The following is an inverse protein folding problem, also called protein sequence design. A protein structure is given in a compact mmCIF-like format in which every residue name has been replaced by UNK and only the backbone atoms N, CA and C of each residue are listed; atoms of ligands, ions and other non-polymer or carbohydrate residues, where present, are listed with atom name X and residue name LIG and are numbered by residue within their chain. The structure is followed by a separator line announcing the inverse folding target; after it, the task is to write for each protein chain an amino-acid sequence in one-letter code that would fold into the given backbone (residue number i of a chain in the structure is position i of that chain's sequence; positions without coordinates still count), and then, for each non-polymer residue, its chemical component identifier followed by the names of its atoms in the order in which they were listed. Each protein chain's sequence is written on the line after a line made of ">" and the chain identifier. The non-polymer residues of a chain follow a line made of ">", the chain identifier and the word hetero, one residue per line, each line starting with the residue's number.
data_IF_619518265215
#
_entry.id   IF_619518265215
#
_cell.length_a   1.000
_cell.length_b   1.000
_cell.length_c   1.000
_cell.angle_alpha   90.00
_cell.angle_beta   90.00
_cell.angle_gamma   90.00
#
_symmetry.space_group_name_H-M   'P 1'
#
loop_
_entity.id
_entity.type
_entity.pdbx_description
1 polymer ?
#
# COMPACT_ATOMS: atom_id res chain seq x y z
N UNK A 1 10.42 0.31 7.76
CA UNK A 1 11.02 -0.57 6.79
C UNK A 1 10.88 -1.57 6.82
N UNK A 2 9.07 -1.39 6.50
CA UNK A 2 8.57 -2.40 5.33
C UNK A 2 7.43 -1.93 4.11
N UNK A 3 7.92 -0.70 3.63
CA UNK A 3 6.66 -0.03 3.30
C UNK A 3 7.26 -0.59 2.13
N UNK A 4 5.62 -1.05 1.33
CA UNK A 4 6.02 -1.61 -0.37
C UNK A 4 5.37 -0.77 -1.49
N UNK A 5 6.42 -0.72 -2.41
CA UNK A 5 5.56 -0.30 -3.30
C UNK A 5 4.74 -0.85 -4.25
N UNK A 6 4.37 -0.04 -5.28
CA UNK A 6 2.67 -1.17 -6.11
C UNK A 6 3.64 -2.16 -7.05
N UNK A 7 4.70 -2.27 -7.07
CA UNK A 7 5.22 -3.59 -7.95
C UNK A 7 5.58 -4.68 -6.42
N UNK A 8 5.89 -4.13 -5.08
CA UNK A 8 6.36 -5.37 -4.63
C UNK A 8 4.72 -6.17 -3.90
N UNK A 9 3.39 -5.17 -3.90
CA UNK A 9 2.22 -5.54 -3.75
C UNK A 9 1.82 -6.50 -4.58
N UNK A 10 2.42 -6.39 -6.29
CA UNK A 10 1.46 -7.12 -7.18
C UNK A 10 2.46 -8.44 -7.39
N UNK A 11 4.24 -8.50 -7.10
CA UNK A 11 4.82 -9.84 -7.11
C UNK A 11 4.96 -10.65 -5.71
N UNK A 12 4.06 -10.34 -4.43
CA UNK A 12 3.75 -10.89 -3.45
C UNK A 12 3.23 -11.97 -3.15
N UNK A 13 4.69 -12.97 -2.64
CA UNK A 13 4.60 -14.20 -2.59
C UNK A 13 4.22 -14.83 -1.29
N UNK A 14 2.83 -15.34 -0.73
CA UNK A 14 2.68 -15.62 0.64
C UNK A 14 3.45 -16.87 0.45
N UNK A 15 3.95 -17.38 1.99
CA UNK A 15 4.17 -18.54 2.24
C UNK A 15 3.24 -19.28 2.50
N UNK A 16 2.50 -18.85 3.27
CA UNK A 16 0.71 -20.03 3.66
C UNK A 16 -0.45 -19.33 3.59
N UNK A 17 -0.98 -19.90 4.03
CA UNK A 17 -2.33 -18.81 3.67
C UNK A 17 -2.72 -18.23 4.79
N UNK A 18 -2.39 -17.88 5.63
CA UNK A 18 -2.24 -17.01 6.71
C UNK A 18 -1.50 -15.67 6.61
N UNK A 19 -0.92 -15.66 4.88
CA UNK A 19 -0.40 -14.38 4.87
C UNK A 19 -1.04 -13.72 3.82
N UNK A 20 -2.55 -13.80 3.63
CA UNK A 20 -2.63 -13.34 2.49
C UNK A 20 -3.13 -11.84 2.32
N UNK A 21 -2.43 -11.07 2.21
CA UNK A 21 -2.51 -9.51 2.01
C UNK A 21 -3.36 -8.87 1.21
N UNK A 22 -3.92 -9.68 0.13
CA UNK A 22 -4.83 -9.04 -0.52
C UNK A 22 -5.83 -10.15 -1.26
N UNK A 23 -6.84 -9.37 -1.16
CA UNK A 23 -8.19 -10.05 -1.00
C UNK A 23 -9.15 -9.16 -2.14
N UNK A 24 -9.65 -10.57 -2.49
CA UNK A 24 -10.66 -10.17 -3.74
C UNK A 24 -9.96 -9.53 -5.00
N UNK A 25 -10.93 -8.67 -6.19
CA UNK A 25 -10.82 -7.87 -6.77
C UNK A 25 -9.42 -6.66 -6.20
N UNK A 26 -8.06 -6.72 -7.16
CA UNK A 26 -7.61 -5.99 -6.35
C UNK A 26 -7.27 -4.76 -6.62
N UNK A 27 -7.60 -4.38 -5.44
CA UNK A 27 -6.93 -2.20 -6.17
C UNK A 27 -5.66 -2.63 -6.40
N UNK A 28 -4.75 -3.42 -5.94
CA UNK A 28 -3.28 -3.26 -6.91
C UNK A 28 -3.17 -3.43 -8.02
N UNK A 29 -3.96 -4.50 -8.64
CA UNK A 29 -4.39 -5.04 -9.90
C UNK A 29 -4.82 -3.77 -11.17
N UNK A 30 -6.08 -2.96 -10.40
CA UNK A 30 -6.45 -1.68 -10.46
C UNK A 30 -5.65 -0.46 -10.81
N UNK A 31 -4.50 -0.54 -9.91
CA UNK A 31 -3.54 0.47 -10.00
C UNK A 31 -2.48 0.08 -11.25
N UNK A 32 -1.94 -1.36 -11.06
CA UNK A 32 -0.76 -1.77 -12.00
C UNK A 32 -1.59 -1.63 -13.28
N UNK A 33 -3.01 -2.03 -13.23
CA UNK A 33 -3.97 -1.50 -15.20
C UNK A 33 -3.31 -0.35 -15.94
N UNK A 34 -3.75 0.64 -14.79
CA UNK A 34 -3.61 2.06 -15.24
C UNK A 34 -2.33 2.34 -15.49
N UNK A 35 -1.31 1.85 -14.30
CA UNK A 35 -0.25 1.86 -14.44
C UNK A 35 0.98 1.52 -16.01
N UNK A 36 -0.08 0.38 -16.60
CA UNK A 36 0.80 -0.16 -18.22
C UNK A 36 0.41 1.12 -19.21
N UNK A 37 -0.89 1.92 -18.83
CA UNK A 37 -1.09 2.69 -19.94
C UNK A 37 0.46 3.55 -20.58
N UNK A 38 -0.55 3.84 -21.75
CA UNK A 38 1.23 4.38 -22.87
C UNK A 38 1.57 5.64 -21.68
N UNK A 39 0.47 6.68 -21.70
CA UNK A 39 -0.30 7.61 -20.94
C UNK A 39 0.61 7.59 -19.85
N UNK A 40 0.27 6.90 -18.93
CA UNK A 40 1.02 6.29 -17.38
C UNK A 40 2.34 6.52 -17.28
N UNK A 41 3.05 6.10 -18.20
CA UNK A 41 4.45 6.00 -18.37
C UNK A 41 4.81 5.53 -16.88
N UNK A 42 4.34 3.99 -16.56
CA UNK A 42 4.72 3.62 -15.28
C UNK A 42 4.41 4.15 -13.48
N UNK A 43 3.73 5.23 -13.96
CA UNK A 43 2.84 5.99 -12.58
C UNK A 43 1.46 5.65 -12.44
N UNK A 44 0.98 5.87 -11.35
CA UNK A 44 -0.58 5.04 -10.61
C UNK A 44 -1.01 6.49 -10.61
N UNK A 45 -2.02 7.00 -9.91
CA UNK A 45 -2.35 8.23 -8.96
C UNK A 45 -3.02 7.65 -7.47
N UNK A 46 -2.31 7.41 -7.19
CA UNK A 46 -2.88 7.39 -5.93
C UNK A 46 -3.76 8.15 -4.74
N UNK A 47 -5.19 7.71 -4.83
CA UNK A 47 -5.78 8.38 -4.58
C UNK A 47 -6.57 9.33 -5.20
N UNK A 48 -6.74 8.97 -6.57
CA UNK A 48 -6.61 9.89 -7.72
C UNK A 48 -5.96 11.03 -7.84
N UNK A 49 -5.23 11.57 -7.10
CA UNK A 49 -4.85 13.16 -7.20
C UNK A 49 -3.14 13.16 -6.81
N UNK A 50 -2.16 12.32 -6.23
CA UNK A 50 -0.69 12.14 -6.23
C UNK A 50 -0.24 11.52 -6.78
N UNK A 51 0.19 11.70 -8.23
CA UNK A 51 1.20 10.52 -9.09
C UNK A 51 2.83 10.17 -8.29
N UNK A 52 2.21 8.84 -8.67
CA UNK A 52 3.53 8.15 -7.48
C UNK A 52 3.71 7.06 -8.99
N UNK A 53 5.50 6.34 -8.83
CA UNK A 53 5.97 5.47 -9.78
C UNK A 53 5.29 4.15 -9.47
N UNK A 54 5.59 2.96 -10.20
CA UNK A 54 5.27 1.56 -9.50
C UNK A 54 6.05 1.11 -8.41
N UNK A 55 7.40 1.56 -8.37
CA UNK A 55 8.65 1.30 -7.73
C UNK A 55 8.60 2.12 -6.62
N UNK A 56 8.24 3.20 -6.45
CA UNK A 56 7.90 4.14 -5.03
C UNK A 56 7.55 3.23 -4.16
N UNK A 57 8.01 3.52 -2.55
CA UNK A 57 7.44 3.51 -1.60
C UNK A 57 6.15 3.88 -1.66
N UNK A 58 5.32 3.02 -1.06
CA UNK A 58 4.05 3.95 -0.45
C UNK A 58 4.14 3.59 1.20
N UNK A 59 4.83 5.09 1.83
CA UNK A 59 5.21 5.70 2.98
C UNK A 59 3.90 6.51 4.08
N UNK A 60 3.88 6.00 5.28
CA UNK A 60 2.62 6.80 6.06
C UNK A 60 3.18 8.38 5.30
N UNK A 61 3.86 9.00 4.85
CA UNK A 61 4.37 10.13 4.34
C UNK A 61 3.07 10.06 3.16
N UNK A 62 3.47 9.70 2.55
CA UNK A 62 2.28 9.25 1.16
C UNK A 62 1.64 9.49 1.53
N UNK A 63 0.87 8.72 2.45
CA UNK A 63 -0.78 8.20 2.48
C UNK A 63 -1.28 9.67 3.10
N UNK A 64 -0.21 10.37 3.98
CA UNK A 64 -0.76 11.58 4.77
C UNK A 64 -0.47 12.83 3.83
N UNK A 65 0.10 12.78 2.52
CA UNK A 65 -0.28 13.98 2.00
C UNK A 65 -1.14 13.67 0.97
N UNK A 66 -1.40 12.68 0.59
CA UNK A 66 -2.64 12.04 0.09
C UNK A 66 -4.01 12.49 0.47
N UNK A 67 -4.07 12.20 2.11
CA UNK A 67 -5.24 12.36 2.80
C UNK A 67 -5.47 13.76 2.96
N UNK A 68 -4.54 14.67 3.02
CA UNK A 68 -4.26 16.53 2.88
C UNK A 68 -4.99 16.80 1.20
N UNK A 69 -4.26 16.34 0.39
CA UNK A 69 -4.74 16.54 -1.11
C UNK A 69 -6.29 16.62 -1.36
N UNK A 70 -6.40 15.52 -0.86
CA UNK A 70 -8.07 15.02 -0.56
C UNK A 70 -8.56 15.52 0.13
N UNK A 71 -8.97 16.06 1.81
CA UNK A 71 -9.12 17.08 2.04
C UNK A 71 -9.10 18.84 1.42
N UNK A 72 -8.03 18.69 1.17
CA UNK A 72 -8.31 20.22 0.62
C UNK A 72 -8.59 20.38 -1.12
N UNK A 73 -9.10 19.38 -1.51
CA UNK A 73 -9.72 19.58 -3.04
C UNK A 73 -11.48 19.63 -3.30
N UNK A 74 -11.68 19.09 -2.04
CA UNK A 74 -13.50 19.60 -2.47
C UNK A 74 -13.78 18.74 -3.09
N UNK A 75 -15.68 18.17 -2.16
CA UNK A 75 -15.97 17.02 -2.98
C UNK A 75 -16.94 17.59 -4.08
N UNK A 76 -16.77 18.49 -4.73
CA UNK A 76 -17.25 19.02 -6.34
C UNK A 76 -17.66 18.41 -7.50
N UNK A 77 -18.45 17.75 -7.53
CA UNK A 77 -18.69 17.47 -9.03
C UNK A 77 -19.62 18.15 -9.62
N UNK A 78 -19.19 18.03 -10.80
CA UNK A 78 -20.15 19.32 -12.02
C UNK A 78 -20.49 18.04 -12.45
N UNK A 79 -20.84 16.54 -12.54
CA UNK A 79 -21.63 15.63 -12.94
C UNK A 79 -21.40 14.22 -12.59
N UNK A 80 -22.20 13.46 -12.59
CA UNK A 80 -22.33 12.24 -12.33
C UNK A 80 -21.02 11.30 -12.53
N UNK A 81 -20.04 11.17 -13.99
CA UNK A 81 -19.05 10.87 -14.36
C UNK A 81 -18.28 11.48 -13.34
N UNK A 82 -17.87 12.30 -12.93
CA UNK A 82 -16.91 12.87 -12.39
C UNK A 82 -17.22 12.92 -10.64
N UNK A 83 -18.41 12.60 -10.02
CA UNK A 83 -18.57 12.09 -9.12
C UNK A 83 -18.19 10.13 -9.05
N UNK A 84 -18.38 9.79 -10.01
CA UNK A 84 -17.83 8.30 -9.85
C UNK A 84 -16.63 8.37 -9.83
N UNK A 85 -15.79 8.82 -10.51
CA UNK A 85 -14.21 9.07 -10.50
C UNK A 85 -14.09 9.64 -9.16
N UNK A 86 -14.12 10.21 -8.19
CA UNK A 86 -14.20 10.99 -7.09
C UNK A 86 -14.40 9.41 -6.04
N UNK A 87 -15.09 8.85 -6.51
CA UNK A 87 -15.83 7.58 -5.25
C UNK A 87 -14.86 6.47 -5.84
N UNK A 88 -14.43 6.00 -6.67
CA UNK A 88 -13.69 5.18 -7.05
C UNK A 88 -12.05 5.70 -6.49
N UNK A 89 -11.81 6.56 -6.87
CA UNK A 89 -10.40 6.84 -6.25
C UNK A 89 -10.48 7.04 -4.77
N UNK A 90 -11.40 7.12 -3.76
CA UNK A 90 -11.92 7.05 -2.34
C UNK A 90 -11.47 5.92 -1.96
N UNK A 91 -12.51 5.09 -2.68
CA UNK A 91 -12.25 3.27 -2.69
C UNK A 91 -11.19 2.57 -2.28
N UNK A 92 -10.38 3.07 -3.64
CA UNK A 92 -9.07 2.58 -3.90
C UNK A 92 -8.13 2.98 -3.50
N UNK A 93 -8.34 4.37 -2.62
CA UNK A 93 -7.40 4.78 -1.49
C UNK A 93 -7.53 4.15 -0.20
N UNK A 94 -8.82 3.91 0.40
CA UNK A 94 -9.19 3.14 1.12
C UNK A 94 -8.86 1.58 1.56
N UNK A 95 -8.69 1.25 0.50
CA UNK A 95 -8.30 -0.61 -0.02
C UNK A 95 -7.03 -0.27 -0.05
N UNK A 96 -5.83 0.36 -0.67
CA UNK A 96 -4.80 -0.01 -0.70
C UNK A 96 -4.07 0.34 0.68
N UNK A 97 -4.51 1.06 1.36
CA UNK A 97 -4.33 1.50 2.75
C UNK A 97 -4.10 0.09 3.85
N UNK A 98 -5.21 -0.69 3.40
CA UNK A 98 -5.69 -1.92 4.39
C UNK A 98 -4.76 -2.93 3.52
N UNK A 99 -3.92 -2.81 2.81
CA UNK A 99 -3.26 -3.75 2.06
C UNK A 99 -1.94 -3.61 2.30
N UNK A 100 -1.74 -1.95 1.92
CA UNK A 100 -0.07 -1.51 2.98
C UNK A 100 0.25 -2.46 4.23
N UNK A 101 -0.75 -1.85 5.39
CA UNK A 101 -0.80 -2.61 6.29
C UNK A 101 -0.66 -4.18 6.72
N UNK A 102 -1.22 -4.93 6.22
CA UNK A 102 -1.33 -5.91 5.90
C UNK A 102 0.38 -6.55 5.46
N UNK A 103 0.39 -6.31 3.87
CA UNK A 103 1.83 -6.45 3.77
C UNK A 103 2.86 -5.86 5.13
N UNK A 104 2.79 -4.90 5.92
CA UNK A 104 3.91 -4.71 6.65
C UNK A 104 3.76 -5.52 8.25
N UNK A 105 2.18 -5.58 8.14
CA UNK A 105 2.42 -7.09 9.42
C UNK A 105 2.82 -8.33 9.41
N UNK A 106 2.84 -8.95 7.60
CA UNK A 106 2.87 -9.86 7.74
C UNK A 106 4.73 -9.87 7.29
N UNK A 107 5.48 -9.02 7.00
CA UNK A 107 7.04 -8.45 6.64
C UNK A 107 7.84 -8.63 8.36
N UNK A 108 6.57 -8.35 9.58
CA UNK A 108 7.28 -8.48 10.57
C UNK A 108 6.83 -9.36 11.29
N UNK A 109 5.60 -10.29 10.74
CA UNK A 109 5.77 -11.61 11.26
C UNK A 109 7.02 -12.17 10.89
N UNK A 110 6.95 -12.54 9.42
CA UNK A 110 8.20 -12.82 8.92
C UNK A 110 9.91 -12.95 9.57
N UNK A 111 9.90 -11.69 9.93
CA UNK A 111 11.80 -11.23 10.56
C UNK A 111 11.18 -11.84 12.21
N UNK A 112 10.13 -11.83 12.55
CA UNK A 112 10.28 -12.06 13.98
C UNK A 112 10.30 -13.89 14.22
N UNK A 113 9.67 -14.63 13.40
CA UNK A 113 10.01 -16.42 12.58
C UNK A 113 11.29 -16.41 12.93
N UNK A 114 12.03 -15.65 11.84
CA UNK A 114 13.73 -15.89 11.85
C UNK A 114 14.46 -15.37 13.03
N UNK A 115 14.28 -14.50 14.04
CA UNK A 115 14.86 -13.97 14.21
C UNK A 115 14.73 -15.41 15.55
N UNK A 116 13.38 -15.50 16.24
CA UNK A 116 13.14 -16.88 17.49
C UNK A 116 13.75 -18.09 16.44
N UNK A 117 14.58 -18.17 15.56
CA UNK A 117 15.26 -19.51 15.42
C UNK A 117 17.07 -18.53 15.59
N UNK A 118 17.21 -17.64 15.73
CA UNK A 118 18.36 -17.50 16.20
C UNK A 118 18.42 -17.36 17.94
N UNK A 119 19.86 -17.70 18.37
CA UNK A 119 19.43 -17.82 19.87
C UNK A 119 19.61 -16.37 20.67
N UNK A 120 19.47 -15.64 19.93
CA UNK A 120 19.21 -14.40 20.76
C UNK A 120 17.97 -14.17 21.67
N UNK A 121 18.75 -13.62 22.80
CA UNK A 121 17.43 -13.75 23.78
C UNK A 121 16.49 -12.35 23.46
N UNK A 122 15.30 -13.31 24.14
CA UNK A 122 13.88 -12.28 23.27
C UNK A 122 13.39 -10.89 23.32
N UNK A 123 14.42 -10.55 24.33
CA UNK A 123 14.46 -9.09 25.12
C UNK A 123 15.07 -8.21 23.67
N UNK A 124 16.40 -8.97 23.11
CA UNK A 124 17.02 -7.92 22.14
C UNK A 124 16.06 -8.15 20.48
N UNK A 125 15.01 -9.41 20.54
CA UNK A 125 13.88 -9.17 18.96
C UNK A 125 13.03 -8.16 19.42
N UNK A 126 12.55 -7.75 20.63
CA UNK A 126 11.85 -6.83 21.17
C UNK A 126 12.64 -5.25 20.55
N UNK A 127 13.69 -5.27 20.98
CA UNK A 127 14.33 -3.92 20.44
C UNK A 127 14.70 -3.57 19.18
N UNK A 128 15.20 -4.65 18.54
CA UNK A 128 15.04 -4.72 17.00
C UNK A 128 13.70 -4.24 15.91
N UNK A 129 12.63 -4.89 16.63
CA UNK A 129 11.24 -4.57 15.93
C UNK A 129 10.67 -3.19 16.23
N UNK A 130 11.05 -2.81 17.48
CA UNK A 130 11.33 -1.27 17.68
C UNK A 130 11.90 -0.23 17.02
N UNK A 131 12.66 -0.68 17.08
CA UNK A 131 13.71 0.05 15.71
C UNK A 131 13.22 -0.61 13.90
N UNK A 132 12.48 -1.05 13.78
CA UNK A 132 11.89 -0.54 12.48
C UNK A 132 10.71 -0.72 12.30
N UNK A 133 9.92 -0.09 13.42
CA UNK A 133 8.43 0.63 13.58
C UNK A 133 8.46 2.25 12.28
#
# INVERSE_FOLDING_TARGET
>A
MFDPSLLDLANFLPNDDTEVIIVGETVVAEYMAYSKEMWANRNYWLGGQVKVSMTEKITDELLNKVRKVNSDSGDYACNSWEMASIQRSQRQFSEIIVVVKRYRDVMRRRVLAELEKTPLNADVNGVIMSLCG
#
